data_IF_093985555628
#
_entry.id   IF_093985555628
#
_cell.length_a   1.000
_cell.length_b   1.000
_cell.length_c   1.000
_cell.angle_alpha   90.00
_cell.angle_beta   90.00
_cell.angle_gamma   90.00
#
_symmetry.space_group_name_H-M   'P 1'
#
loop_
_entity.id
_entity.type
_entity.pdbx_description
1 polymer ?
#
# COMPACT_ATOMS: atom_id res chain seq x y z
N UNK A 1 -17.30 3.56 -13.92
CA UNK A 1 -18.18 1.88 -13.95
C UNK A 1 -16.66 1.35 -13.59
N UNK A 2 -16.03 1.39 -12.52
CA UNK A 2 -14.82 0.28 -11.92
C UNK A 2 -14.79 -0.07 -10.61
N UNK A 3 -15.47 0.35 -9.84
CA UNK A 3 -15.77 0.14 -8.57
C UNK A 3 -16.85 -1.00 -7.74
N UNK A 4 -16.98 -1.85 -8.58
CA UNK A 4 -18.24 -3.15 -7.64
C UNK A 4 -17.94 -4.60 -7.86
N UNK A 5 -16.25 -4.98 -8.60
CA UNK A 5 -16.39 -6.62 -8.55
C UNK A 5 -15.47 -6.74 -7.51
N UNK A 6 -15.14 -6.54 -6.48
CA UNK A 6 -13.61 -6.78 -5.70
C UNK A 6 -14.44 -7.37 -4.13
N UNK A 7 -16.15 -7.06 -4.45
CA UNK A 7 -16.10 -7.67 -2.41
C UNK A 7 -16.91 -8.91 -2.55
N UNK A 8 -17.64 -9.31 -3.65
CA UNK A 8 -18.47 -10.99 -3.58
C UNK A 8 -17.15 -12.09 -4.47
N UNK A 9 -16.30 -11.55 -4.42
CA UNK A 9 -15.50 -12.91 -5.05
C UNK A 9 -14.71 -13.64 -3.82
N UNK A 10 -14.21 -12.76 -2.78
CA UNK A 10 -13.46 -12.81 -1.18
C UNK A 10 -14.44 -13.81 -0.42
N UNK A 11 -14.81 -15.45 -1.00
CA UNK A 11 -15.33 -16.31 -0.09
C UNK A 11 -13.41 -17.25 -0.02
N UNK A 12 -12.62 -17.33 -1.23
CA UNK A 12 -11.34 -18.49 -1.39
C UNK A 12 -10.26 -17.91 -1.57
N UNK A 13 -10.14 -16.30 -1.97
CA UNK A 13 -8.99 -16.41 -2.54
C UNK A 13 -8.05 -14.85 -1.34
N UNK A 14 -8.39 -15.10 0.10
CA UNK A 14 -8.46 -13.60 0.76
C UNK A 14 -7.02 -13.67 1.12
N UNK A 15 -6.25 -14.61 0.76
CA UNK A 15 -4.69 -14.88 0.38
C UNK A 15 -3.79 -14.49 -0.38
N UNK A 16 -4.32 -14.53 -1.71
CA UNK A 16 -3.35 -14.79 -2.95
C UNK A 16 -2.56 -12.97 -2.72
N UNK A 17 -1.64 -13.16 -3.13
CA UNK A 17 -0.70 -12.36 -3.16
C UNK A 17 -1.14 -11.07 -4.65
N UNK A 18 -1.99 -11.80 -5.48
CA UNK A 18 -2.08 -10.93 -6.50
C UNK A 18 -3.73 -10.28 -5.56
N UNK A 19 -4.64 -10.71 -5.10
CA UNK A 19 -5.79 -9.81 -3.96
C UNK A 19 -4.90 -8.79 -3.13
N UNK A 20 -3.95 -8.89 -2.47
CA UNK A 20 -3.19 -8.05 -1.80
C UNK A 20 -2.26 -7.18 -2.63
N UNK A 21 -2.06 -7.54 -3.48
CA UNK A 21 -1.38 -6.58 -4.82
C UNK A 21 -2.77 -5.52 -5.11
N UNK A 22 -3.55 -5.92 -5.53
CA UNK A 22 -4.99 -4.93 -6.37
C UNK A 22 -5.39 -4.00 -5.18
N UNK A 23 -5.49 -4.89 -3.62
CA UNK A 23 -5.58 -3.81 -2.68
C UNK A 23 -5.05 -2.62 -2.21
N UNK A 24 -3.88 -3.14 -2.03
CA UNK A 24 -3.00 -1.88 -2.14
C UNK A 24 -2.62 -1.15 -3.24
N UNK A 25 -3.20 -1.51 -3.98
CA UNK A 25 -3.51 0.02 -5.73
C UNK A 25 -4.72 0.68 -5.16
N UNK A 26 -5.47 0.01 -4.47
CA UNK A 26 -6.87 0.78 -4.53
C UNK A 26 -6.55 1.65 -3.22
N UNK A 27 -5.76 1.49 -2.14
CA UNK A 27 -5.07 2.24 -1.22
C UNK A 27 -4.43 3.43 -1.51
N UNK A 28 -3.62 3.26 -2.37
CA UNK A 28 -2.57 4.45 -3.05
C UNK A 28 -3.21 5.00 -3.57
N UNK A 29 -4.42 4.77 -4.65
CA UNK A 29 -6.05 6.06 -5.32
C UNK A 29 -6.20 6.32 -3.76
N UNK A 30 -6.62 6.03 -2.73
CA UNK A 30 -6.70 6.96 -1.68
C UNK A 30 -6.09 8.10 -0.67
N UNK A 31 -4.81 7.54 -1.26
CA UNK A 31 -3.70 8.29 -0.52
C UNK A 31 -3.23 7.80 0.47
N UNK A 32 -4.01 5.86 0.73
CA UNK A 32 -3.55 5.79 2.10
C UNK A 32 -2.07 4.53 2.36
N UNK A 33 -0.95 5.45 1.55
CA UNK A 33 -0.25 4.64 1.59
C UNK A 33 0.55 3.86 2.44
N UNK A 34 -0.33 4.07 3.78
CA UNK A 34 0.35 3.43 5.22
C UNK A 34 -0.45 1.81 5.31
N UNK A 35 -1.66 1.94 4.63
CA UNK A 35 -2.45 0.38 4.62
C UNK A 35 -1.76 -0.70 3.39
N UNK A 36 -1.49 0.49 1.87
CA UNK A 36 -0.74 -0.08 1.23
C UNK A 36 0.55 -0.66 1.64
N UNK A 37 1.03 -0.34 2.35
CA UNK A 37 2.27 -0.75 2.64
C UNK A 37 1.99 -2.43 3.62
N UNK A 38 1.04 -2.17 4.43
CA UNK A 38 0.68 -3.26 5.04
C UNK A 38 0.50 -4.75 4.28
N UNK A 39 -0.63 -4.54 3.28
CA UNK A 39 -0.98 -5.29 2.19
C UNK A 39 0.70 -5.58 1.07
N UNK A 40 1.22 -4.93 0.66
CA UNK A 40 2.01 -5.29 -0.03
C UNK A 40 3.68 -5.73 0.55
N UNK A 41 3.52 -5.84 2.13
CA UNK A 41 3.85 -6.43 3.23
C UNK A 41 4.07 -7.97 3.64
N UNK A 42 2.58 -7.97 3.38
CA UNK A 42 2.20 -9.44 3.51
C UNK A 42 1.71 -10.14 2.18
N UNK A 43 2.15 -9.86 1.18
CA UNK A 43 1.91 -10.05 -0.35
C UNK A 43 3.76 -10.53 -0.51
N UNK A 44 4.50 -9.49 0.01
CA UNK A 44 6.10 -10.14 -0.33
C UNK A 44 6.15 -11.24 0.57
N UNK A 45 5.67 -11.37 1.63
CA UNK A 45 5.80 -12.67 3.23
C UNK A 45 5.16 -14.10 2.46
N UNK A 46 4.20 -13.92 1.07
CA UNK A 46 3.94 -14.83 0.73
C UNK A 46 4.37 -15.38 -0.62
N UNK A 47 4.80 -14.30 -1.44
CA UNK A 47 5.85 -14.39 -2.73
C UNK A 47 6.73 -13.66 -2.84
N UNK A 48 7.84 -14.12 -1.42
CA UNK A 48 8.81 -13.24 -1.50
C UNK A 48 9.69 -13.02 -3.41
N UNK A 49 9.57 -14.00 -4.42
CA UNK A 49 10.03 -14.12 -5.30
C UNK A 49 9.45 -12.94 -6.41
N UNK A 50 8.57 -12.22 -5.82
CA UNK A 50 7.93 -11.35 -6.97
C UNK A 50 8.51 -10.15 -7.03
N UNK A 51 9.25 -9.92 -7.81
CA UNK A 51 9.78 -8.44 -8.21
C UNK A 51 8.90 -7.28 -8.45
N UNK A 52 7.65 -7.33 -8.60
CA UNK A 52 6.38 -6.39 -8.77
C UNK A 52 6.29 -5.90 -7.85
N UNK A 53 6.10 -6.80 -6.13
CA UNK A 53 5.20 -6.51 -5.06
C UNK A 53 7.07 -5.80 -4.61
N UNK A 54 8.19 -6.21 -4.84
CA UNK A 54 9.19 -5.54 -4.37
C UNK A 54 9.32 -4.37 -4.58
N UNK A 55 9.16 -3.85 -5.51
CA UNK A 55 9.53 -2.71 -6.36
C UNK A 55 8.22 -1.74 -5.83
N UNK A 56 7.22 -2.22 -5.79
CA UNK A 56 6.04 -1.49 -5.54
C UNK A 56 6.39 -1.16 -3.79
N UNK A 57 6.74 -2.28 -3.39
CA UNK A 57 6.66 -1.83 -1.49
C UNK A 57 7.39 -0.89 -1.41
N UNK A 58 8.99 -1.00 -2.04
CA UNK A 58 9.57 0.14 -2.00
C UNK A 58 9.70 1.71 -2.40
N UNK A 59 8.27 1.78 -3.76
CA UNK A 59 8.31 3.35 -3.75
C UNK A 59 6.75 3.66 -2.71
N UNK A 60 6.46 2.79 -2.03
CA UNK A 60 5.03 3.17 -1.07
C UNK A 60 6.11 3.33 -0.07
N UNK A 61 7.05 2.98 0.58
CA UNK A 61 7.87 3.26 1.56
C UNK A 61 8.61 4.69 1.12
N UNK A 62 9.03 4.74 0.40
CA UNK A 62 9.60 6.39 -0.48
C UNK A 62 8.49 7.38 -0.08
N UNK A 63 7.32 7.23 -0.41
CA UNK A 63 6.50 7.89 -0.34
C UNK A 63 5.73 8.66 1.02
N UNK A 64 5.66 7.27 1.86
CA UNK A 64 5.20 7.51 3.19
C UNK A 64 6.20 7.85 3.94
N UNK A 65 7.28 7.80 4.02
CA UNK A 65 8.85 8.78 4.65
C UNK A 65 9.20 9.98 4.16
N UNK A 66 8.83 10.13 2.84
CA UNK A 66 8.48 11.92 2.77
C UNK A 66 7.11 12.61 3.06
N UNK A 67 6.29 12.09 2.81
CA UNK A 67 4.78 13.03 3.72
C UNK A 67 5.37 13.13 5.35
N UNK A 68 5.66 11.85 6.18
CA UNK A 68 6.25 12.10 7.53
C UNK A 68 7.35 13.16 7.57
N UNK A 69 8.22 13.29 6.56
CA UNK A 69 9.78 13.93 6.82
C UNK A 69 8.65 15.76 6.58
N UNK A 70 7.95 15.76 5.08
CA UNK A 70 7.40 17.42 5.52
C UNK A 70 6.31 17.73 6.41
N UNK A 71 5.54 16.68 6.92
CA UNK A 71 4.58 16.81 8.24
C UNK A 71 5.92 16.73 9.07
N UNK A 72 7.16 16.58 9.82
CA UNK A 72 7.94 16.93 10.76
C UNK A 72 8.33 18.59 10.06
N UNK A 73 8.56 18.53 9.15
CA UNK A 73 9.43 20.18 9.12
C UNK A 73 8.21 21.12 9.23
N UNK A 74 6.71 20.66 8.92
CA UNK A 74 5.52 21.84 9.07
C UNK A 74 5.24 21.97 10.20
N UNK A 75 5.41 20.84 10.98
CA UNK A 75 5.19 20.80 12.74
C UNK A 75 6.37 21.54 13.14
N UNK A 76 7.96 21.82 12.68
CA UNK A 76 8.91 22.20 13.00
C UNK A 76 8.76 24.02 13.29
N UNK A 77 7.92 24.26 11.86
CA UNK A 77 7.61 25.54 11.78
C UNK A 77 6.63 26.13 12.10
N UNK A 78 5.08 25.24 12.71
CA UNK A 78 4.35 25.75 13.62
C UNK A 78 4.91 25.84 15.12
N UNK A 79 5.74 25.17 15.56
CA UNK A 79 6.15 25.67 16.82
C UNK A 79 7.24 26.39 17.31
N UNK A 80 7.61 27.50 15.74
CA UNK A 80 8.89 28.11 15.99
C UNK A 80 8.99 29.71 16.06
#
# INVERSE_FOLDING_TARGET
MFFCCVSQALGLDQESTKALFRRAQSWQGLKENSQAMVDLKKAHAVAPEDKAVSKELKRVQLIIQLEKEKEKKIYAKMFA
#
